data_IF_913699886637
#
_entry.id   IF_913699886637
#
_cell.length_a   1.000
_cell.length_b   1.000
_cell.length_c   1.000
_cell.angle_alpha   90.00
_cell.angle_beta   90.00
_cell.angle_gamma   90.00
#
_symmetry.space_group_name_H-M   'P 1'
#
loop_
_entity.id
_entity.type
_entity.pdbx_description
1 polymer ?
#
# COMPACT_ATOMS: atom_id res chain seq x y z
N UNK A 1 -6.71 2.76 -4.50
CA UNK A 1 -5.38 2.56 -4.74
C UNK A 1 -5.16 1.47 -6.29
N UNK A 2 -5.68 1.05 -6.35
CA UNK A 2 -5.89 0.35 -7.60
C UNK A 2 -6.36 1.12 -8.98
N UNK A 3 -5.40 1.85 -9.34
CA UNK A 3 -5.43 2.75 -10.63
C UNK A 3 -5.94 1.73 -12.41
N UNK A 4 -5.91 0.64 -11.90
CA UNK A 4 -5.41 -0.37 -13.30
C UNK A 4 -6.64 -0.78 -13.54
N UNK A 5 -7.23 -1.57 -12.87
CA UNK A 5 -8.22 -2.88 -12.82
C UNK A 5 -9.42 -2.17 -11.97
N UNK A 6 -9.19 -1.73 -10.87
CA UNK A 6 -10.40 -1.00 -10.24
C UNK A 6 -10.63 -2.24 -9.03
N UNK A 7 -10.29 -3.22 -8.90
CA UNK A 7 -10.46 -4.31 -8.49
C UNK A 7 -9.62 -5.43 -7.28
N UNK A 8 -8.41 -4.55 -7.20
CA UNK A 8 -7.42 -5.05 -6.32
C UNK A 8 -6.35 -5.87 -6.83
N UNK A 9 -6.06 -5.82 -8.18
CA UNK A 9 -5.37 -6.83 -8.75
C UNK A 9 -4.23 -6.02 -9.27
N UNK A 10 -4.47 -4.60 -9.56
CA UNK A 10 -3.43 -3.50 -10.32
C UNK A 10 -2.81 -3.07 -9.51
N UNK A 11 -1.83 -2.67 -9.86
CA UNK A 11 -0.50 -1.43 -9.03
C UNK A 11 0.55 -0.96 -10.04
N UNK A 12 0.51 0.42 -9.40
CA UNK A 12 1.83 1.08 -10.53
C UNK A 12 1.89 2.00 -9.97
N UNK A 13 3.48 2.21 -9.85
CA UNK A 13 4.58 3.45 -8.92
C UNK A 13 4.39 3.82 -10.12
N UNK A 14 4.55 5.49 -9.76
CA UNK A 14 5.87 6.06 -10.99
C UNK A 14 7.11 5.80 -10.88
N UNK A 15 7.92 4.73 -10.50
CA UNK A 15 8.85 4.10 -10.35
C UNK A 15 8.94 2.73 -11.42
N UNK A 16 8.08 2.51 -12.02
CA UNK A 16 7.52 1.45 -12.78
C UNK A 16 6.92 0.67 -12.13
N UNK A 17 6.70 -0.84 -12.04
CA UNK A 17 5.45 -1.90 -11.86
C UNK A 17 5.55 -2.12 -9.94
N UNK A 18 6.78 -1.41 -10.19
CA UNK A 18 7.02 -2.28 -7.83
C UNK A 18 8.18 -1.27 -7.57
N UNK A 19 7.81 -1.05 -6.28
CA UNK A 19 9.55 -0.68 -5.59
C UNK A 19 9.52 -1.42 -4.15
N UNK A 20 10.29 -1.55 -3.52
CA UNK A 20 10.39 -1.90 -2.33
C UNK A 20 10.28 -1.06 -0.87
N UNK A 21 10.23 -1.83 -0.02
CA UNK A 21 9.85 -1.04 1.84
C UNK A 21 10.87 0.17 1.84
N UNK A 22 10.61 1.14 2.22
CA UNK A 22 11.54 1.91 2.64
C UNK A 22 11.54 2.18 4.27
N UNK A 23 11.21 1.66 4.88
CA UNK A 23 10.94 1.27 6.57
C UNK A 23 9.93 0.97 6.76
N UNK A 24 10.30 0.63 8.34
CA UNK A 24 8.69 0.33 9.30
C UNK A 24 9.11 0.59 10.81
N UNK A 25 9.82 2.07 10.37
CA UNK A 25 9.60 3.25 11.62
C UNK A 25 8.62 3.26 12.43
N UNK A 26 7.01 3.43 11.33
CA UNK A 26 5.66 4.13 12.01
C UNK A 26 5.09 2.84 12.30
N UNK A 27 4.22 2.54 13.43
CA UNK A 27 3.52 1.71 13.80
C UNK A 27 2.10 1.66 13.22
N UNK A 28 1.39 1.26 13.40
CA UNK A 28 -0.22 0.84 13.03
C UNK A 28 -1.03 0.78 14.22
N UNK A 29 -0.92 1.94 15.04
CA UNK A 29 -1.34 2.15 16.51
C UNK A 29 -2.33 2.49 16.40
N UNK A 30 -3.55 3.44 15.78
CA UNK A 30 -4.11 4.02 16.01
C UNK A 30 -5.17 4.74 14.79
N UNK A 31 -6.24 4.88 14.57
CA UNK A 31 -7.13 4.54 13.05
C UNK A 31 -6.85 6.02 12.65
N UNK A 32 -6.86 6.23 11.09
CA UNK A 32 -6.51 7.41 10.66
C UNK A 32 -4.96 6.98 9.45
N UNK A 33 -4.31 6.06 10.38
CA UNK A 33 -2.86 5.85 9.50
C UNK A 33 -2.92 5.75 8.75
N UNK A 34 -2.74 6.33 7.29
CA UNK A 34 -2.23 5.53 5.84
C UNK A 34 -1.10 5.09 5.92
N UNK A 35 -1.37 3.69 5.10
CA UNK A 35 -0.38 2.57 4.84
C UNK A 35 -0.34 1.95 3.13
N UNK A 36 0.63 1.90 3.09
CA UNK A 36 0.84 0.86 1.65
C UNK A 36 0.17 -0.52 1.98
N UNK A 37 -0.68 -0.67 0.78
CA UNK A 37 -1.40 -2.31 0.61
C UNK A 37 -0.29 -3.14 -0.64
N UNK A 38 0.27 -4.13 0.11
CA UNK A 38 1.21 -5.05 -0.83
C UNK A 38 0.39 -6.25 -1.68
N UNK A 39 0.14 -6.19 -2.87
CA UNK A 39 -0.42 -7.07 -3.78
C UNK A 39 0.46 -8.37 -4.23
N UNK A 40 0.54 -9.54 -3.53
CA UNK A 40 1.17 -10.86 -4.27
C UNK A 40 2.57 -10.81 -3.94
N UNK A 41 3.51 -10.98 -4.72
CA UNK A 41 5.48 -11.06 -5.34
C UNK A 41 5.11 -9.90 -5.70
N UNK A 42 4.85 -8.71 -6.52
CA UNK A 42 5.09 -7.01 -6.82
C UNK A 42 5.34 -6.78 -5.76
N UNK A 43 5.89 -5.98 -5.31
CA UNK A 43 6.11 -5.26 -4.12
C UNK A 43 5.13 -4.15 -3.94
N UNK A 44 5.58 -2.75 -3.19
CA UNK A 44 4.39 -1.99 -3.00
C UNK A 44 4.62 -1.07 -4.75
N UNK A 45 2.97 -0.33 -4.61
CA UNK A 45 3.15 0.59 -5.46
C UNK A 45 2.06 1.44 -5.39
N UNK A 46 1.03 1.50 -5.97
CA UNK A 46 -0.36 2.48 -6.10
C UNK A 46 -1.62 2.52 -4.91
N UNK A 47 -1.63 1.30 -4.93
CA UNK A 47 -2.92 0.77 -3.71
C UNK A 47 -2.57 1.06 -2.54
N UNK A 48 -3.46 1.19 -1.54
CA UNK A 48 -3.53 2.12 0.42
C UNK A 48 -4.39 1.73 0.56
N UNK A 49 -4.24 1.75 2.04
CA UNK A 49 -5.14 1.25 3.02
C UNK A 49 -4.99 2.51 4.24
N UNK A 50 -6.53 2.94 4.98
CA UNK A 50 -6.16 3.44 6.58
C UNK A 50 -6.32 2.40 7.42
N UNK A 51 -6.05 2.69 8.73
CA UNK A 51 -6.08 1.76 9.57
C UNK A 51 -7.93 2.37 9.96
N UNK A 52 -8.35 1.07 10.41
CA UNK A 52 -9.94 2.04 11.03
C UNK A 52 -10.31 2.01 12.47
N UNK A 53 -9.02 0.94 12.98
CA UNK A 53 -8.92 0.40 14.76
C UNK A 53 -7.39 1.16 15.07
N UNK A 54 -7.95 1.33 16.33
CA UNK A 54 -6.71 1.16 17.32
C UNK A 54 -6.58 -0.38 17.62
N UNK A 55 -4.34 -0.68 17.24
CA UNK A 55 -4.24 -1.71 17.90
C UNK A 55 -4.25 -2.23 19.39
#
# INVERSE_FOLDING_TARGET
GDITHGNGTGSESIYGSSFADENYVKKHIDPGILSKAKTGIEGNGSQFFFCAIKA
#
